data_IF_625705751635
#
_entry.id   IF_625705751635
#
_cell.length_a   1.000
_cell.length_b   1.000
_cell.length_c   1.000
_cell.angle_alpha   90.00
_cell.angle_beta   90.00
_cell.angle_gamma   90.00
#
_symmetry.space_group_name_H-M   'P 1'
#
loop_
_entity.id
_entity.type
_entity.pdbx_description
1 polymer ?
#
# COMPACT_ATOMS: atom_id res chain seq x y z
N UNK A 1 -9.06 5.85 -17.74
CA UNK A 1 -8.89 4.38 -17.73
C UNK A 1 -7.57 4.22 -18.66
N UNK A 2 -6.42 3.98 -18.52
CA UNK A 2 -5.25 3.96 -18.99
C UNK A 2 -5.34 2.65 -19.75
N UNK A 3 -4.79 2.50 -20.86
CA UNK A 3 -4.91 1.55 -21.97
C UNK A 3 -3.84 0.41 -21.58
N UNK A 4 -4.28 -1.21 -21.39
CA UNK A 4 -3.98 -2.07 -20.73
C UNK A 4 -1.85 -1.98 -21.21
N UNK A 5 -1.33 -1.61 -22.16
CA UNK A 5 0.13 -1.50 -22.73
C UNK A 5 0.54 -0.25 -21.56
N UNK A 6 -0.03 0.82 -21.59
CA UNK A 6 0.43 1.73 -20.86
C UNK A 6 0.95 1.32 -19.87
N UNK A 7 -0.02 0.78 -18.77
CA UNK A 7 -0.11 0.32 -17.51
C UNK A 7 1.29 -0.93 -17.74
N UNK A 8 1.08 -1.67 -18.28
CA UNK A 8 2.34 -2.96 -18.49
C UNK A 8 3.71 -1.86 -18.74
N UNK A 9 3.79 -0.88 -19.36
CA UNK A 9 4.65 0.25 -19.75
C UNK A 9 5.12 0.66 -18.07
N UNK A 10 4.27 1.23 -17.49
CA UNK A 10 4.55 2.07 -16.63
C UNK A 10 4.87 1.09 -15.50
N UNK A 11 4.56 -0.16 -15.27
CA UNK A 11 4.88 -1.20 -13.93
C UNK A 11 6.28 -1.50 -14.63
N UNK A 12 6.57 -1.55 -15.58
CA UNK A 12 7.96 -2.24 -16.52
C UNK A 12 9.41 -1.52 -15.52
N UNK A 13 8.68 0.11 -16.26
CA UNK A 13 9.57 1.19 -15.38
C UNK A 13 10.15 0.98 -14.30
N UNK A 14 8.86 1.14 -13.37
CA UNK A 14 9.18 0.88 -11.97
C UNK A 14 9.19 0.10 -10.97
N UNK A 15 8.98 -1.29 -11.43
CA UNK A 15 9.00 -3.02 -11.11
C UNK A 15 10.69 -2.71 -10.67
N UNK A 16 11.77 -2.61 -11.14
CA UNK A 16 13.19 -2.85 -9.82
C UNK A 16 13.32 -1.89 -8.95
N UNK A 17 12.50 -0.58 -8.73
CA UNK A 17 12.24 0.24 -7.36
C UNK A 17 10.86 0.25 -6.99
N UNK A 18 10.33 -0.77 -6.73
CA UNK A 18 8.89 -1.02 -6.35
C UNK A 18 8.17 -0.60 -5.05
N UNK A 19 9.54 -1.22 -4.02
CA UNK A 19 9.62 -1.08 -2.68
C UNK A 19 10.14 0.66 -2.37
N UNK A 20 10.67 1.21 -3.08
CA UNK A 20 10.92 2.40 -3.20
C UNK A 20 10.19 3.39 -3.49
N UNK A 21 8.87 3.29 -4.02
CA UNK A 21 8.20 3.98 -4.36
C UNK A 21 7.16 4.71 -3.02
N UNK A 22 6.89 3.72 -2.27
CA UNK A 22 6.30 3.90 -0.88
C UNK A 22 7.45 5.17 -0.05
N UNK A 23 5.69 6.00 0.34
CA UNK A 23 6.24 7.23 0.60
C UNK A 23 6.01 7.20 2.36
N UNK A 24 6.45 5.80 2.86
CA UNK A 24 6.55 5.56 4.31
C UNK A 24 5.38 6.26 5.04
N UNK A 25 4.13 6.23 4.60
CA UNK A 25 3.27 7.55 5.29
C UNK A 25 2.73 6.75 6.28
N UNK A 26 3.17 5.37 6.72
CA UNK A 26 2.47 4.40 7.57
C UNK A 26 0.50 4.00 7.77
N UNK A 27 -0.04 4.65 6.61
CA UNK A 27 -1.52 4.14 6.02
C UNK A 27 -1.58 2.63 6.35
N UNK A 28 -0.26 2.11 5.37
CA UNK A 28 -1.16 0.29 5.37
C UNK A 28 -0.46 -0.39 6.72
N UNK A 29 0.03 0.25 7.53
CA UNK A 29 0.32 -0.43 8.73
C UNK A 29 -0.67 -0.42 9.72
N UNK A 30 -1.92 0.17 9.69
CA UNK A 30 -2.92 -0.07 10.43
C UNK A 30 -3.75 -1.58 9.98
N UNK A 31 -4.53 -1.66 10.84
CA UNK A 31 -4.98 -3.48 11.02
C UNK A 31 -6.51 -2.82 10.20
N UNK A 32 -6.68 -3.28 9.19
CA UNK A 32 -7.96 -3.82 7.83
C UNK A 32 -8.71 -5.06 8.39
N UNK A 33 -10.16 -4.59 8.53
CA UNK A 33 -11.01 -5.75 8.56
C UNK A 33 -11.76 -5.86 6.92
N UNK A 34 -12.41 -6.53 6.81
CA UNK A 34 -13.09 -6.40 5.62
C UNK A 34 -15.00 -7.02 6.63
N UNK A 35 -15.89 -6.06 6.00
CA UNK A 35 -17.28 -6.05 6.90
C UNK A 35 -17.94 -7.27 6.26
N UNK A 36 -19.62 -7.08 6.11
CA UNK A 36 -19.70 -8.16 6.04
C UNK A 36 -20.78 -7.75 4.34
N UNK A 37 -20.57 -6.82 3.92
CA UNK A 37 -20.63 -6.11 2.86
C UNK A 37 -19.36 -6.06 1.76
N UNK A 38 -18.33 -6.30 2.14
CA UNK A 38 -17.08 -6.83 1.60
C UNK A 38 -15.94 -5.36 1.52
N UNK A 39 -16.19 -4.17 2.13
CA UNK A 39 -15.95 -3.15 2.46
C UNK A 39 -14.78 -3.67 3.21
N UNK A 40 -13.84 -2.79 2.97
CA UNK A 40 -12.29 -2.65 3.75
C UNK A 40 -12.35 -1.58 4.82
N UNK A 41 -12.44 -1.61 5.95
CA UNK A 41 -12.83 -0.91 7.01
C UNK A 41 -11.03 -1.11 7.62
N UNK A 42 -10.71 0.42 7.88
CA UNK A 42 -9.35 0.46 8.31
C UNK A 42 -9.66 0.80 9.95
N UNK A 43 -9.11 0.22 10.96
CA UNK A 43 -8.79 0.61 12.25
C UNK A 43 -8.09 1.18 12.89
N UNK A 44 -7.78 2.52 12.52
CA UNK A 44 -7.09 3.49 12.86
C UNK A 44 -6.67 3.44 14.51
N UNK A 45 -7.19 2.75 15.47
CA UNK A 45 -6.83 2.54 16.89
C UNK A 45 -5.79 1.45 17.21
N UNK A 46 -6.00 0.50 16.02
CA UNK A 46 -4.82 -0.66 16.01
C UNK A 46 -3.95 -0.71 15.33
N UNK A 47 -2.79 0.14 15.12
CA UNK A 47 -1.45 0.12 14.66
C UNK A 47 -0.32 -1.41 14.60
N UNK A 48 0.18 -1.48 13.44
CA UNK A 48 0.95 -2.69 13.97
C UNK A 48 2.40 -2.22 14.99
N UNK A 49 2.41 -3.12 15.98
CA UNK A 49 3.92 -3.08 16.87
C UNK A 49 4.93 -2.20 16.27
N UNK A 50 5.13 -1.83 15.07
CA UNK A 50 6.56 -1.46 14.40
C UNK A 50 6.08 -0.45 13.99
N UNK A 51 5.13 0.74 13.84
CA UNK A 51 4.55 1.76 13.69
C UNK A 51 4.76 2.68 14.46
N UNK A 52 5.63 3.93 14.42
CA UNK A 52 6.00 5.02 15.10
C UNK A 52 5.03 5.68 14.99
N UNK A 53 3.78 6.10 15.59
CA UNK A 53 2.71 6.63 15.16
C UNK A 53 2.92 8.15 15.42
N UNK A 54 3.84 8.74 15.73
CA UNK A 54 4.46 10.37 16.10
C UNK A 54 4.58 10.30 14.53
N UNK A 55 5.59 9.57 13.99
CA UNK A 55 6.59 9.85 12.95
C UNK A 55 5.85 9.20 11.81
N UNK A 56 4.88 8.23 11.93
CA UNK A 56 4.15 7.59 10.85
C UNK A 56 5.22 6.85 10.15
N UNK A 57 6.32 5.99 10.69
CA UNK A 57 7.21 5.62 9.93
C UNK A 57 6.93 4.10 10.57
N UNK A 58 7.47 3.01 9.58
CA UNK A 58 7.50 1.94 10.16
C UNK A 58 8.99 1.70 10.98
N UNK A 59 9.66 1.34 12.25
CA UNK A 59 11.11 0.82 12.56
C UNK A 59 11.61 0.19 11.70
N UNK A 60 10.99 -0.98 11.05
CA UNK A 60 11.46 -2.18 10.53
C UNK A 60 11.56 -2.16 8.83
N UNK A 61 11.10 -1.04 8.40
CA UNK A 61 10.35 -0.76 6.86
C UNK A 61 11.11 -1.98 5.99
N UNK A 62 12.74 -1.95 6.23
CA UNK A 62 13.63 -2.09 5.34
C UNK A 62 13.53 -4.03 5.14
N UNK A 63 12.72 -5.00 6.63
CA UNK A 63 12.73 -6.01 6.97
C UNK A 63 11.45 -6.58 6.84
N UNK A 64 10.54 -5.53 6.99
CA UNK A 64 9.32 -5.65 7.05
C UNK A 64 8.27 -7.06 6.79
N UNK A 65 8.67 -7.81 5.62
CA UNK A 65 7.87 -9.19 5.49
C UNK A 65 8.78 -9.80 5.77
N UNK A 66 10.31 -10.31 6.35
CA UNK A 66 10.32 -11.10 7.01
C UNK A 66 10.41 -10.91 8.28
N UNK A 67 10.06 -9.87 9.34
CA UNK A 67 9.59 -9.69 10.43
C UNK A 67 8.15 -10.10 10.86
N UNK A 68 7.34 -9.09 10.12
CA UNK A 68 5.90 -9.15 10.11
C UNK A 68 4.99 -9.68 9.34
N UNK A 69 4.30 -10.81 9.44
CA UNK A 69 3.68 -11.65 9.09
C UNK A 69 2.43 -11.01 8.39
N UNK A 70 1.90 -9.95 8.99
CA UNK A 70 0.66 -9.69 8.60
C UNK A 70 0.71 -8.23 7.30
N UNK A 71 2.81 -8.05 7.33
CA UNK A 71 2.53 -6.50 6.56
C UNK A 71 2.58 -7.39 4.76
N UNK A 72 1.94 -7.05 3.81
CA UNK A 72 1.65 -7.62 2.58
C UNK A 72 2.36 -6.53 1.57
N UNK A 73 2.88 -7.15 0.48
CA UNK A 73 3.42 -6.73 -0.89
C UNK A 73 2.23 -5.84 -0.98
N UNK A 74 2.62 -4.41 -1.60
CA UNK A 74 1.45 -3.74 -2.63
C UNK A 74 1.69 -4.53 -3.89
N UNK A 75 0.75 -5.01 -4.89
CA UNK A 75 1.11 -5.48 -6.08
C UNK A 75 0.44 -4.31 -7.09
N UNK A 76 0.63 -4.57 -8.40
CA UNK A 76 0.11 -4.02 -9.91
C UNK A 76 -1.26 -4.22 -9.06
N UNK A 77 -1.87 -5.25 -8.94
CA UNK A 77 -3.49 -5.21 -8.23
C UNK A 77 -3.70 -4.41 -7.46
N UNK A 78 -3.48 -4.74 -6.70
CA UNK A 78 -3.73 -3.66 -5.43
C UNK A 78 -3.54 -2.04 -5.78
N UNK A 79 -2.49 -1.29 -6.38
CA UNK A 79 -2.42 -0.37 -7.19
C UNK A 79 -3.44 0.09 -7.76
N UNK A 80 -4.26 -0.89 -8.45
CA UNK A 80 -5.44 -0.66 -9.51
C UNK A 80 -6.28 -0.70 -8.78
N UNK A 81 -6.96 -1.30 -7.96
CA UNK A 81 -7.67 -1.99 -7.65
C UNK A 81 -8.14 -2.35 -6.00
N UNK A 82 -7.27 -1.94 -5.41
CA UNK A 82 -7.70 -2.20 -4.23
C UNK A 82 -8.17 -1.16 -2.64
N UNK A 83 -9.91 -1.09 -2.94
CA UNK A 83 -10.25 0.19 -1.85
C UNK A 83 -9.82 0.76 -0.94
N UNK A 84 -8.68 -0.07 -0.25
CA UNK A 84 -8.32 0.05 1.17
C UNK A 84 -6.33 1.05 0.75
N UNK A 85 -6.63 1.01 -0.32
CA UNK A 85 -5.44 2.32 -0.60
C UNK A 85 -5.93 3.71 -1.00
N UNK A 86 -5.24 4.79 -0.48
CA UNK A 86 -6.30 6.00 -0.41
C UNK A 86 -5.63 6.58 -1.68
N UNK A 87 -6.89 7.56 -2.49
CA UNK A 87 -5.90 8.16 -3.68
C UNK A 87 -4.25 8.47 -3.18
N UNK A 88 -4.28 9.37 -2.23
CA UNK A 88 -2.87 9.81 -1.78
C UNK A 88 -2.06 8.89 -1.44
N UNK A 89 -2.36 7.31 -1.73
CA UNK A 89 -1.01 6.24 -1.75
C UNK A 89 -0.16 6.56 -3.23
N UNK A 90 0.96 6.49 -2.90
CA UNK A 90 2.02 6.54 -4.14
C UNK A 90 1.49 5.97 -5.00
N UNK A 91 1.04 4.54 -4.89
CA UNK A 91 0.91 3.19 -5.75
C UNK A 91 -0.15 3.75 -6.37
N UNK A 92 -1.23 4.14 -5.52
CA UNK A 92 -2.18 4.67 -6.18
C UNK A 92 -2.21 5.92 -6.97
N UNK A 93 -1.67 6.75 -6.70
CA UNK A 93 -0.79 7.74 -7.71
C UNK A 93 -0.61 7.70 -8.81
N UNK A 94 0.10 6.78 -9.00
CA UNK A 94 0.92 6.40 -10.18
C UNK A 94 0.07 5.17 -11.34
N UNK A 95 -1.05 4.69 -10.64
CA UNK A 95 -1.56 3.59 -11.38
C UNK A 95 -3.44 3.83 -11.85
N UNK A 96 -3.71 4.43 -10.88
CA UNK A 96 -5.08 5.12 -11.03
C UNK A 96 -5.15 6.58 -11.65
N UNK A 97 -5.72 6.85 -12.66
CA UNK A 97 -5.56 8.04 -13.28
C UNK A 97 -7.20 8.69 -12.63
N UNK A 98 -7.48 10.09 -12.63
CA UNK A 98 -8.39 10.67 -12.18
C UNK A 98 -9.07 11.07 -13.33
#
# INVERSE_FOLDING_TARGET
>A
MLPPWTIIARYLKYRPIWDDLCDQCGRCCFMREVDEDGDVIIDYAAPCEFLDVETRRCSIYKNRFDTCTQCNRVTLRHALFADHLPEGCAYARLFRER
#
